data_IF_993246985600
#
_entry.id   IF_993246985600
#
_cell.length_a   1.000
_cell.length_b   1.000
_cell.length_c   1.000
_cell.angle_alpha   90.00
_cell.angle_beta   90.00
_cell.angle_gamma   90.00
#
_symmetry.space_group_name_H-M   'P 1'
#
loop_
_entity.id
_entity.type
_entity.pdbx_description
1 polymer ?
#
# COMPACT_ATOMS: atom_id res chain seq x y z
N UNK A 1 -71.68 -13.27 -5.84
CA UNK A 1 -70.63 -12.98 -4.40
C UNK A 1 -69.42 -12.61 -5.14
N UNK A 2 -69.16 -11.55 -5.37
CA UNK A 2 -67.64 -11.21 -5.96
C UNK A 2 -66.61 -10.37 -4.96
N UNK A 3 -65.58 -10.61 -4.87
CA UNK A 3 -64.88 -10.70 -4.00
C UNK A 3 -63.68 -10.05 -5.17
N UNK A 4 -63.36 -8.73 -5.34
CA UNK A 4 -62.33 -8.21 -6.56
C UNK A 4 -61.28 -7.59 -5.07
N UNK A 5 -60.29 -8.40 -5.62
CA UNK A 5 -58.62 -7.93 -4.95
C UNK A 5 -58.08 -6.74 -5.72
N UNK A 6 -58.79 -5.41 -5.32
CA UNK A 6 -58.00 -4.50 -5.84
C UNK A 6 -56.69 -4.52 -4.91
N UNK A 7 -55.43 -4.49 -5.76
CA UNK A 7 -54.01 -4.13 -5.85
C UNK A 7 -53.90 -2.52 -5.76
N UNK A 8 -53.53 -2.15 -4.66
CA UNK A 8 -53.55 -1.07 -4.08
C UNK A 8 -51.61 -0.53 -4.88
N UNK A 9 -51.42 -0.79 -5.88
CA UNK A 9 -49.81 -0.30 -6.18
C UNK A 9 -49.57 1.06 -6.06
N UNK A 10 -49.11 0.91 -4.73
CA UNK A 10 -48.68 2.83 -3.99
C UNK A 10 -47.63 2.86 -5.27
N UNK A 11 -48.14 4.23 -6.20
CA UNK A 11 -47.25 5.19 -7.06
C UNK A 11 -46.27 5.58 -6.32
N UNK A 12 -45.09 4.89 -6.29
CA UNK A 12 -43.54 5.61 -6.09
C UNK A 12 -43.77 6.97 -6.44
N UNK A 13 -43.06 7.81 -5.98
CA UNK A 13 -42.75 9.42 -6.11
C UNK A 13 -42.00 9.35 -6.86
N UNK A 14 -41.37 10.50 -7.81
CA UNK A 14 -40.26 10.43 -8.35
C UNK A 14 -38.82 10.55 -7.96
N UNK A 15 -39.29 11.30 -6.48
CA UNK A 15 -38.10 11.37 -5.45
C UNK A 15 -37.73 9.86 -5.07
N UNK A 16 -38.35 9.21 -5.03
CA UNK A 16 -38.33 7.78 -4.08
C UNK A 16 -37.23 7.16 -5.35
N UNK A 17 -37.53 7.08 -6.51
CA UNK A 17 -36.56 6.56 -7.20
C UNK A 17 -35.10 7.60 -7.50
N UNK A 18 -34.88 8.48 -7.27
CA UNK A 18 -33.67 9.18 -7.41
C UNK A 18 -33.01 8.97 -5.97
N UNK A 19 -33.57 8.77 -4.94
CA UNK A 19 -33.00 8.42 -3.70
C UNK A 19 -32.44 6.82 -3.45
N UNK A 20 -33.45 6.05 -4.32
CA UNK A 20 -32.98 4.32 -4.27
C UNK A 20 -31.72 4.31 -4.66
N UNK A 21 -31.97 5.34 -6.23
CA UNK A 21 -30.48 5.29 -7.36
C UNK A 21 -29.51 6.14 -6.63
N UNK A 22 -29.20 6.81 -5.89
CA UNK A 22 -28.11 7.72 -5.51
C UNK A 22 -27.76 6.46 -4.24
N UNK A 23 -28.65 5.93 -3.83
CA UNK A 23 -28.12 5.28 -2.19
C UNK A 23 -27.38 4.21 -3.15
N UNK A 24 -28.24 3.11 -4.01
CA UNK A 24 -27.50 2.16 -4.95
C UNK A 24 -25.92 2.69 -5.26
N UNK A 25 -26.08 4.02 -5.72
CA UNK A 25 -24.46 4.91 -6.19
C UNK A 25 -23.35 4.68 -5.32
N UNK A 26 -24.04 5.26 -3.94
CA UNK A 26 -23.08 5.16 -3.10
C UNK A 26 -22.50 3.71 -2.67
N UNK A 27 -23.82 2.86 -2.34
CA UNK A 27 -23.06 1.82 -1.63
C UNK A 27 -22.19 0.90 -3.04
N UNK A 28 -22.27 1.16 -3.93
CA UNK A 28 -21.49 1.12 -5.25
C UNK A 28 -19.72 1.30 -5.06
N UNK A 29 -20.23 2.63 -4.67
CA UNK A 29 -18.43 3.34 -4.74
C UNK A 29 -18.07 3.19 -3.59
N UNK A 30 -18.79 2.84 -2.30
CA UNK A 30 -18.04 2.13 -0.92
C UNK A 30 -17.59 0.72 -0.74
N UNK A 31 -17.91 0.11 -1.80
CA UNK A 31 -17.46 -1.49 -2.15
C UNK A 31 -16.28 -1.44 -2.62
N UNK A 32 -15.85 -0.10 -3.93
CA UNK A 32 -15.07 -0.44 -4.47
C UNK A 32 -13.09 0.14 -3.51
N UNK A 33 -13.66 1.19 -2.41
CA UNK A 33 -12.11 1.02 -1.42
C UNK A 33 -12.09 -0.11 -1.12
N UNK A 34 -10.42 -0.25 -2.03
CA UNK A 34 -9.41 -1.32 -1.98
C UNK A 34 -8.74 -1.01 -0.11
N UNK A 35 -9.15 -2.46 0.26
CA UNK A 35 -8.21 -1.73 1.46
C UNK A 35 -6.53 -2.48 1.24
N UNK A 36 -5.96 -0.69 1.06
CA UNK A 36 -4.68 -0.45 0.92
C UNK A 36 -4.12 -1.27 2.34
N UNK A 37 -3.43 -2.17 1.88
CA UNK A 37 -2.77 -2.62 3.30
C UNK A 37 -1.71 -2.14 3.52
N UNK A 38 -1.29 -1.30 4.29
CA UNK A 38 -0.34 -0.68 4.30
C UNK A 38 0.60 -1.98 5.10
N UNK A 39 1.35 -2.72 3.87
CA UNK A 39 2.18 -3.52 4.41
C UNK A 39 3.45 -2.66 4.81
N UNK A 40 3.33 -2.63 6.14
CA UNK A 40 4.96 -2.17 6.16
C UNK A 40 5.69 -3.31 6.50
N UNK A 41 6.83 -3.05 5.82
CA UNK A 41 8.08 -4.12 5.42
C UNK A 41 9.13 -3.05 6.75
N UNK A 42 8.48 -4.23 8.16
CA UNK A 42 9.04 -4.29 9.54
C UNK A 42 10.31 -5.34 9.20
N UNK A 43 11.96 -4.44 9.43
CA UNK A 43 13.12 -4.58 9.14
C UNK A 43 13.31 -4.80 10.87
N UNK A 44 13.10 -6.15 11.52
CA UNK A 44 13.18 -6.06 13.11
C UNK A 44 14.75 -6.36 13.51
N UNK A 45 15.40 -5.82 14.62
CA UNK A 45 16.27 -5.81 15.44
C UNK A 45 16.54 -5.06 16.26
N UNK A 46 16.78 -5.19 17.21
CA UNK A 46 17.75 -4.31 18.43
C UNK A 46 18.51 -3.19 18.01
N UNK A 47 18.15 -2.14 16.69
CA UNK A 47 18.75 -1.90 16.05
C UNK A 47 18.63 -0.05 16.48
N UNK A 48 17.80 -0.15 17.53
CA UNK A 48 18.27 1.49 18.49
C UNK A 48 19.50 1.88 19.26
N UNK A 49 20.14 0.64 19.93
CA UNK A 49 21.44 0.49 20.12
C UNK A 49 22.13 0.79 19.47
N UNK A 50 21.98 0.94 17.79
CA UNK A 50 23.04 0.74 16.74
C UNK A 50 23.37 2.43 16.02
N UNK A 51 21.77 2.53 16.02
CA UNK A 51 21.67 3.89 14.85
C UNK A 51 22.32 4.77 15.96
N UNK A 52 22.98 5.27 16.79
CA UNK A 52 24.13 6.52 17.13
C UNK A 52 25.20 6.49 16.90
N UNK A 53 25.62 5.76 16.87
CA UNK A 53 27.06 4.82 16.82
C UNK A 53 27.72 4.18 15.28
N UNK A 54 26.93 3.68 14.46
CA UNK A 54 27.52 3.25 13.37
C UNK A 54 26.55 3.71 12.34
N UNK A 55 27.55 3.38 11.06
CA UNK A 55 27.76 3.84 10.22
C UNK A 55 27.04 2.83 9.27
N UNK A 56 25.64 2.60 8.62
CA UNK A 56 24.98 1.26 8.03
C UNK A 56 25.12 1.47 6.36
N UNK A 57 25.30 0.72 5.86
CA UNK A 57 25.52 0.08 3.85
C UNK A 57 24.79 -0.85 3.33
N UNK A 58 23.91 -0.43 3.30
CA UNK A 58 22.57 -1.28 2.15
C UNK A 58 23.50 -2.30 1.04
N UNK A 59 23.63 -3.17 1.10
CA UNK A 59 23.92 -3.39 0.03
C UNK A 59 23.00 -4.11 -0.95
N UNK A 60 23.90 -4.25 -2.18
CA UNK A 60 22.55 -4.49 -3.37
C UNK A 60 21.81 -5.82 -3.16
N UNK A 61 20.43 -5.90 -3.25
CA UNK A 61 19.91 -7.21 -3.27
C UNK A 61 19.74 -7.79 -4.67
N UNK A 62 20.42 -9.51 -3.96
CA UNK A 62 20.04 -10.53 -4.87
C UNK A 62 19.17 -10.72 -5.42
N UNK A 63 19.45 -10.82 -6.89
CA UNK A 63 18.26 -11.04 -8.01
C UNK A 63 18.62 -12.47 -8.65
N UNK A 64 17.17 -13.35 -8.11
CA UNK A 64 17.49 -14.76 -8.47
C UNK A 64 16.82 -15.08 -10.21
N UNK A 65 16.38 -13.85 -10.67
CA UNK A 65 15.51 -13.56 -11.93
C UNK A 65 15.42 -12.28 -12.51
N UNK A 66 15.97 -11.90 -13.67
CA UNK A 66 15.63 -10.43 -14.20
C UNK A 66 14.21 -9.87 -13.61
N UNK A 67 13.41 -10.48 -13.90
CA UNK A 67 12.13 -9.96 -13.44
C UNK A 67 11.98 -9.29 -12.01
N UNK A 68 12.90 -9.62 -11.04
CA UNK A 68 12.79 -9.06 -9.97
C UNK A 68 13.85 -8.07 -9.75
N UNK A 69 14.17 -7.50 -10.63
CA UNK A 69 15.57 -6.10 -10.54
C UNK A 69 14.33 -5.19 -10.17
N UNK A 70 13.09 -4.56 -10.40
CA UNK A 70 12.23 -3.90 -10.12
C UNK A 70 11.86 -3.65 -8.48
N UNK A 71 11.61 -5.17 -8.39
CA UNK A 71 11.42 -4.79 -6.97
C UNK A 71 12.41 -5.53 -5.80
N UNK A 72 13.94 -5.83 -6.29
CA UNK A 72 14.58 -5.89 -5.44
C UNK A 72 15.66 -4.11 -5.82
N UNK A 73 15.46 -3.25 -6.48
CA UNK A 73 15.70 -1.66 -6.57
C UNK A 73 14.56 -0.84 -5.10
N UNK A 74 13.42 -1.43 -5.33
CA UNK A 74 11.94 -0.81 -4.85
C UNK A 74 12.86 -1.18 -2.84
N UNK A 75 12.95 -2.06 -2.82
CA UNK A 75 13.17 -3.17 -1.76
C UNK A 75 14.46 -2.01 -1.45
N UNK A 76 15.42 -1.64 -1.68
CA UNK A 76 16.89 -1.34 -1.20
C UNK A 76 16.18 0.50 -1.19
N UNK A 77 15.45 1.04 -2.76
CA UNK A 77 15.00 2.43 -2.01
C UNK A 77 14.31 2.50 -0.76
N UNK A 78 13.52 1.77 -0.68
CA UNK A 78 12.11 1.85 0.85
C UNK A 78 13.21 1.44 2.37
N UNK A 79 13.90 0.51 1.38
CA UNK A 79 14.87 0.44 2.79
C UNK A 79 15.82 1.60 3.66
N UNK A 80 16.40 2.33 2.25
CA UNK A 80 17.27 3.55 2.52
C UNK A 80 16.50 4.94 3.06
N UNK A 81 14.81 4.73 2.66
CA UNK A 81 14.39 5.73 3.26
C UNK A 81 14.19 5.85 4.89
N UNK A 82 13.11 4.17 5.27
CA UNK A 82 13.16 4.16 6.46
C UNK A 82 14.68 3.87 7.39
N UNK A 83 16.00 3.79 7.39
CA UNK A 83 16.93 4.04 7.96
C UNK A 83 17.16 5.55 8.07
N UNK A 84 17.17 6.49 7.09
CA UNK A 84 17.15 7.38 6.84
C UNK A 84 16.21 8.42 7.61
N UNK A 85 15.19 7.90 7.86
CA UNK A 85 13.84 9.15 8.82
C UNK A 85 13.91 8.06 10.76
N UNK A 86 14.54 6.94 10.57
CA UNK A 86 14.87 6.36 12.23
C UNK A 86 16.43 6.83 12.37
N UNK A 87 17.22 8.01 11.42
CA UNK A 87 17.95 8.85 11.42
C UNK A 87 19.50 7.91 12.20
N UNK A 88 19.68 6.36 11.00
CA UNK A 88 21.28 5.46 11.02
C UNK A 88 21.69 6.92 10.57
N UNK A 89 23.18 6.51 10.31
CA UNK A 89 23.85 7.35 9.55
C UNK A 89 24.24 6.55 8.39
N UNK A 90 23.58 6.73 7.46
CA UNK A 90 23.83 5.68 6.37
C UNK A 90 25.22 5.94 4.97
N UNK A 91 25.94 4.92 4.63
CA UNK A 91 26.63 5.29 3.69
C UNK A 91 25.76 5.30 2.14
N UNK A 92 26.01 6.22 1.22
CA UNK A 92 25.31 6.45 0.23
C UNK A 92 25.42 4.98 -0.83
N UNK A 93 24.40 5.06 -1.87
CA UNK A 93 24.49 3.61 -2.57
C UNK A 93 25.84 3.82 -3.68
N UNK A 94 25.97 4.80 -3.76
CA UNK A 94 27.32 5.20 -5.03
C UNK A 94 28.45 4.35 -4.37
N UNK A 95 28.59 4.98 -2.92
CA UNK A 95 30.09 4.50 -2.14
C UNK A 95 29.91 2.81 -2.25
N UNK A 96 28.80 2.41 -2.13
CA UNK A 96 28.75 0.98 -1.44
C UNK A 96 28.85 0.07 -2.91
N UNK A 97 27.95 0.95 -4.17
CA UNK A 97 27.96 -0.02 -5.92
C UNK A 97 29.62 0.15 -6.13
N UNK A 98 30.13 1.13 -5.97
CA UNK A 98 31.77 1.87 -6.51
C UNK A 98 32.60 0.62 -5.41
N UNK A 99 32.86 0.16 -4.50
CA UNK A 99 33.47 -0.51 -3.70
C UNK A 99 33.15 -1.82 -4.15
N UNK A 100 31.92 -2.41 -4.25
CA UNK A 100 31.85 -3.75 -4.65
C UNK A 100 32.10 -3.59 -6.10
N UNK A 101 32.11 -2.67 -6.96
CA UNK A 101 32.52 -3.18 -8.33
C UNK A 101 33.94 -3.45 -8.39
N UNK A 102 34.68 -2.41 -7.36
CA UNK A 102 36.46 -2.65 -7.76
C UNK A 102 36.98 -4.24 -7.17
N UNK A 103 36.23 -5.26 -6.71
CA UNK A 103 36.40 -6.53 -6.56
C UNK A 103 35.61 -7.69 -7.34
#
# INVERSE_FOLDING_TARGET
MSTNLKTNFTRLTPHFGRVVKVTLVLILVVTFTACTTNLQSKVAGNLNQFSKQQTVAILPVEIIKKDQKETAEMLRQGLYAHLKESKFNLLERYVVDGLLKQH
#
